data_IF_385674944666
#
_entry.id   IF_385674944666
#
_cell.length_a   1.000
_cell.length_b   1.000
_cell.length_c   1.000
_cell.angle_alpha   90.00
_cell.angle_beta   90.00
_cell.angle_gamma   90.00
#
_symmetry.space_group_name_H-M   'P 1'
#
loop_
_entity.id
_entity.type
_entity.pdbx_description
1 polymer ?
#
# COMPACT_ATOMS: atom_id res chain seq x y z
N UNK A 1 16.42 -39.17 12.16
CA UNK A 1 16.36 -38.21 13.31
C UNK A 1 18.12 -37.83 13.56
N UNK A 2 18.03 -36.52 14.06
CA UNK A 2 19.54 -35.68 14.07
C UNK A 2 19.60 -36.03 15.83
N UNK A 3 20.34 -36.90 16.31
CA UNK A 3 20.41 -36.87 17.85
C UNK A 3 21.58 -35.62 17.97
N UNK A 4 21.41 -34.26 17.64
CA UNK A 4 22.23 -33.19 18.52
C UNK A 4 21.90 -32.74 19.17
N UNK A 5 22.63 -32.39 20.30
CA UNK A 5 22.45 -31.84 21.84
C UNK A 5 21.33 -30.57 21.13
N UNK A 6 21.68 -29.99 19.92
CA UNK A 6 20.71 -28.44 19.61
C UNK A 6 19.18 -29.07 19.84
N UNK A 7 19.06 -30.21 20.10
CA UNK A 7 17.43 -30.79 19.53
C UNK A 7 17.22 -31.12 20.75
N UNK A 8 18.25 -31.29 22.00
CA UNK A 8 17.35 -31.84 23.13
C UNK A 8 17.88 -31.38 24.78
N UNK A 9 17.12 -30.45 25.17
CA UNK A 9 17.58 -30.14 26.78
C UNK A 9 16.93 -30.59 28.24
N UNK A 10 18.03 -31.23 28.67
CA UNK A 10 17.07 -31.63 29.70
C UNK A 10 16.37 -32.76 29.59
N UNK A 11 14.90 -32.72 29.82
CA UNK A 11 13.64 -33.81 29.17
C UNK A 11 12.43 -33.42 28.44
N UNK A 12 12.97 -32.02 27.68
CA UNK A 12 12.53 -31.68 26.15
C UNK A 12 13.48 -32.18 25.09
N UNK A 13 12.23 -32.24 24.03
CA UNK A 13 13.17 -32.30 22.63
C UNK A 13 12.27 -31.41 21.51
N UNK A 14 13.15 -30.84 20.75
CA UNK A 14 12.33 -29.72 19.69
C UNK A 14 12.27 -31.00 18.66
N UNK A 15 11.41 -30.93 18.13
CA UNK A 15 11.37 -31.56 16.73
C UNK A 15 10.31 -30.40 15.81
N UNK A 16 11.27 -30.55 14.58
CA UNK A 16 10.83 -29.82 13.72
C UNK A 16 9.93 -30.22 12.38
N UNK A 17 9.22 -30.12 11.63
CA UNK A 17 8.78 -30.78 11.17
C UNK A 17 8.04 -30.06 10.18
N UNK A 18 8.90 -30.36 8.34
CA UNK A 18 8.52 -29.96 7.38
C UNK A 18 6.94 -30.37 6.38
N UNK A 19 6.61 -29.63 5.82
CA UNK A 19 5.65 -29.96 4.93
C UNK A 19 5.80 -29.79 3.82
N UNK A 20 5.88 -30.44 2.65
CA UNK A 20 6.16 -30.88 1.16
C UNK A 20 5.05 -29.63 0.74
N UNK A 21 3.67 -29.54 1.08
CA UNK A 21 2.34 -28.33 0.72
C UNK A 21 2.66 -26.96 1.53
N UNK A 22 1.34 -26.44 0.87
CA UNK A 22 1.24 -24.55 1.44
C UNK A 22 0.58 -25.03 2.69
N UNK A 23 0.92 -24.00 3.55
CA UNK A 23 0.45 -23.51 4.81
C UNK A 23 -1.29 -23.92 5.35
N UNK A 24 -2.13 -23.85 4.41
CA UNK A 24 -3.31 -23.48 3.59
C UNK A 24 -3.98 -24.63 3.02
N UNK A 25 -2.83 -26.19 2.73
CA UNK A 25 -2.99 -26.90 1.55
C UNK A 25 -4.39 -28.13 2.48
N UNK A 26 -5.21 -28.41 2.76
CA UNK A 26 -5.58 -29.42 3.52
C UNK A 26 -5.36 -30.88 3.91
N UNK A 27 -4.29 -30.79 2.82
CA UNK A 27 -3.72 -32.37 3.51
C UNK A 27 -2.48 -31.68 4.53
N UNK A 28 -1.99 -30.79 4.48
CA UNK A 28 -1.21 -30.44 5.24
C UNK A 28 -1.70 -29.83 6.90
N UNK A 29 -2.98 -29.38 6.52
CA UNK A 29 -4.00 -29.35 8.17
C UNK A 29 -4.28 -30.27 8.24
N UNK A 30 -4.78 -31.55 7.62
CA UNK A 30 -4.91 -32.95 8.01
C UNK A 30 -4.02 -33.23 8.26
N UNK A 31 -2.54 -33.38 8.51
CA UNK A 31 -1.81 -34.05 8.99
C UNK A 31 -1.02 -33.36 9.97
N UNK A 32 -1.20 -31.95 10.33
CA UNK A 32 -1.31 -31.80 11.28
C UNK A 32 -2.18 -31.24 12.73
N UNK A 33 -3.37 -31.44 12.40
CA UNK A 33 -4.56 -32.41 13.01
C UNK A 33 -4.05 -33.44 13.83
N UNK A 34 -3.58 -34.17 12.81
CA UNK A 34 -3.12 -35.92 13.47
C UNK A 34 -2.22 -35.23 14.81
N UNK A 35 -1.08 -34.50 14.07
CA UNK A 35 0.31 -34.55 15.32
C UNK A 35 -0.25 -33.98 16.84
N UNK A 36 -1.18 -32.88 16.19
CA UNK A 36 -1.77 -32.89 17.63
C UNK A 36 -2.46 -33.65 18.36
N UNK A 37 -3.04 -34.63 17.93
CA UNK A 37 -3.75 -35.75 18.45
C UNK A 37 -2.89 -36.40 19.38
N UNK A 38 -1.95 -37.18 18.38
CA UNK A 38 -0.37 -37.47 18.52
C UNK A 38 0.09 -36.94 20.05
N UNK A 39 0.22 -35.38 20.03
CA UNK A 39 0.96 -34.69 20.74
C UNK A 39 -0.01 -34.38 22.34
N UNK A 40 -1.15 -34.88 22.28
CA UNK A 40 -2.33 -34.49 23.38
C UNK A 40 -1.82 -35.40 24.24
N UNK A 41 -1.25 -36.83 24.53
CA UNK A 41 -0.78 -37.33 26.03
C UNK A 41 0.67 -36.44 26.37
N UNK A 42 0.96 -35.81 25.92
CA UNK A 42 2.38 -34.86 26.10
C UNK A 42 2.23 -33.45 26.76
N UNK A 43 3.39 -33.11 27.49
CA UNK A 43 3.47 -31.51 27.91
C UNK A 43 4.39 -31.00 26.66
N UNK A 44 3.50 -30.77 25.35
CA UNK A 44 3.96 -30.13 24.31
C UNK A 44 3.63 -29.07 24.01
N UNK A 45 4.29 -28.17 23.14
CA UNK A 45 3.78 -26.49 22.80
C UNK A 45 4.15 -26.64 21.80
N UNK A 46 3.25 -26.22 20.43
CA UNK A 46 3.57 -26.42 18.95
C UNK A 46 3.31 -24.90 18.36
N UNK A 47 4.58 -24.70 17.74
CA UNK A 47 4.60 -23.40 16.82
C UNK A 47 4.57 -23.83 15.29
N UNK A 48 3.64 -23.05 14.81
CA UNK A 48 2.94 -23.78 13.35
C UNK A 48 2.30 -22.71 12.58
N UNK A 49 2.69 -22.51 11.41
CA UNK A 49 1.77 -21.82 10.40
C UNK A 49 0.58 -22.71 9.59
N UNK A 50 0.68 -23.91 9.82
CA UNK A 50 -0.21 -24.42 9.00
C UNK A 50 -1.55 -24.11 9.40
N UNK A 51 -2.71 -23.98 8.41
CA UNK A 51 -3.91 -23.50 8.62
C UNK A 51 -4.33 -22.34 9.41
N UNK A 52 -3.03 -21.35 9.15
CA UNK A 52 -2.82 -19.96 9.58
C UNK A 52 -3.40 -19.26 8.02
N UNK A 53 -4.47 -18.86 7.34
CA UNK A 53 -4.70 -18.05 6.42
C UNK A 53 -3.76 -16.72 6.51
N UNK A 54 -2.37 -16.28 6.46
CA UNK A 54 -1.67 -15.29 7.33
C UNK A 54 -2.03 -13.94 5.76
N UNK A 55 -2.54 -14.90 4.77
CA UNK A 55 -2.59 -13.54 3.59
C UNK A 55 -3.94 -12.80 4.20
N UNK A 56 -4.79 -13.81 4.68
CA UNK A 56 -6.15 -13.19 4.34
C UNK A 56 -6.18 -12.34 5.81
N UNK A 57 -6.04 -13.07 6.80
CA UNK A 57 -5.55 -12.30 8.42
C UNK A 57 -4.52 -10.42 8.00
N UNK A 58 -3.93 -11.06 7.25
CA UNK A 58 -3.06 -9.78 7.15
C UNK A 58 -4.02 -9.08 6.05
N UNK A 59 -4.92 -9.14 4.95
CA UNK A 59 -5.66 -8.48 4.35
C UNK A 59 -6.32 -7.86 5.10
N UNK A 60 -7.51 -8.21 5.90
CA UNK A 60 -8.07 -7.93 7.01
C UNK A 60 -7.27 -7.08 7.84
N UNK A 61 -6.67 -7.03 8.51
CA UNK A 61 -5.60 -6.15 9.26
C UNK A 61 -5.38 -4.79 8.27
N UNK A 62 -4.72 -4.99 6.58
CA UNK A 62 -4.48 -4.12 6.19
C UNK A 62 -5.88 -3.17 5.67
N UNK A 63 -6.63 -3.38 5.44
CA UNK A 63 -8.18 -3.37 5.59
C UNK A 63 -8.82 -2.44 6.12
N UNK A 64 -8.07 -2.61 7.71
CA UNK A 64 -8.52 -1.47 8.68
C UNK A 64 -7.43 -0.48 8.71
N UNK A 65 -6.34 -0.56 8.65
CA UNK A 65 -5.21 0.13 8.57
C UNK A 65 -5.59 1.46 7.59
N UNK A 66 -6.25 1.02 5.90
CA UNK A 66 -6.07 1.83 4.91
C UNK A 66 -7.41 2.92 5.46
N UNK A 67 -8.62 1.58 5.90
CA UNK A 67 -9.84 2.69 6.67
C UNK A 67 -9.28 3.68 7.55
N UNK A 68 -8.79 3.61 8.08
CA UNK A 68 -7.94 4.49 9.48
C UNK A 68 -7.40 5.38 8.57
N UNK A 69 -6.74 5.51 7.89
CA UNK A 69 -5.63 6.19 7.09
C UNK A 69 -6.64 7.33 5.95
N UNK A 70 -7.51 6.87 5.62
CA UNK A 70 -8.69 7.54 4.64
C UNK A 70 -9.15 8.28 5.67
N UNK A 71 -9.92 7.96 7.08
CA UNK A 71 -10.43 8.61 7.98
C UNK A 71 -9.58 9.67 8.21
N UNK A 72 -8.66 9.51 8.73
CA UNK A 72 -7.47 10.80 8.84
C UNK A 72 -7.20 11.80 8.22
N UNK A 73 -7.09 11.11 6.90
CA UNK A 73 -6.94 12.20 5.53
C UNK A 73 -8.51 12.92 5.35
N UNK A 74 -9.29 12.88 5.45
CA UNK A 74 -10.43 12.82 5.46
C UNK A 74 -10.36 14.84 6.55
N UNK A 75 -10.21 13.91 7.84
CA UNK A 75 -10.03 14.78 8.87
C UNK A 75 -8.95 16.49 8.54
N UNK A 76 -7.72 15.69 8.36
CA UNK A 76 -6.49 16.26 7.79
C UNK A 76 -7.07 17.60 6.62
N UNK A 77 -7.68 17.09 5.69
CA UNK A 77 -8.48 17.93 4.41
C UNK A 77 -9.12 18.82 4.95
N UNK A 78 -10.26 18.44 6.14
CA UNK A 78 -10.98 19.18 6.23
C UNK A 78 -10.86 20.36 7.08
N UNK A 79 -9.49 20.01 7.89
CA UNK A 79 -9.12 20.88 8.48
C UNK A 79 -8.16 22.15 7.86
N UNK A 80 -7.41 21.62 7.11
CA UNK A 80 -6.49 22.63 6.21
C UNK A 80 -7.08 23.21 4.88
N UNK A 81 -8.45 22.50 4.25
CA UNK A 81 -8.95 22.95 3.80
C UNK A 81 -9.75 24.43 3.60
N UNK A 82 -9.66 25.59 2.59
CA UNK A 82 -9.83 26.20 2.93
C UNK A 82 -11.87 26.40 2.22
N UNK A 83 -11.87 25.83 1.32
CA UNK A 83 -13.28 25.65 0.55
C UNK A 83 -13.78 24.27 0.84
N UNK A 84 -15.15 24.21 0.94
CA UNK A 84 -15.50 23.34 1.31
C UNK A 84 -15.92 22.07 -0.06
N UNK A 85 -15.57 22.61 -1.10
CA UNK A 85 -15.50 22.31 -2.25
C UNK A 85 -14.05 21.61 -2.31
N UNK A 86 -13.18 21.70 -1.97
CA UNK A 86 -11.66 21.64 -2.56
C UNK A 86 -12.15 19.70 -1.85
N UNK A 87 -12.07 19.43 -0.60
CA UNK A 87 -12.32 18.03 0.28
C UNK A 87 -12.99 16.81 -1.05
N UNK A 88 -14.12 16.99 -1.58
CA UNK A 88 -14.96 16.50 -2.20
C UNK A 88 -13.85 15.96 -4.06
N UNK A 89 -13.41 17.19 -4.33
CA UNK A 89 -12.44 17.34 -5.51
C UNK A 89 -11.30 16.13 -5.15
N UNK A 90 -10.67 16.04 -3.75
CA UNK A 90 -9.56 15.78 -3.44
C UNK A 90 -9.72 13.86 -3.31
N UNK A 91 -10.83 14.25 -2.35
CA UNK A 91 -11.13 12.48 -2.45
C UNK A 91 -11.55 11.84 -4.00
N UNK A 92 -11.98 12.67 -4.78
CA UNK A 92 -12.63 11.87 -6.10
C UNK A 92 -11.01 11.71 -6.73
N UNK A 93 -10.27 12.48 -6.96
CA UNK A 93 -9.03 12.21 -7.67
C UNK A 93 -8.26 10.94 -7.02
N UNK A 94 -8.00 11.31 -5.85
CA UNK A 94 -7.53 9.64 -4.95
C UNK A 94 -8.17 8.34 -4.89
N UNK A 95 -9.66 8.73 -5.09
CA UNK A 95 -10.47 7.28 -5.65
C UNK A 95 -10.14 6.81 -6.57
N UNK A 96 -9.84 7.67 -8.13
CA UNK A 96 -9.58 7.28 -9.28
C UNK A 96 -8.07 6.57 -9.18
N UNK A 97 -7.06 7.85 -8.42
CA UNK A 97 -5.79 6.64 -8.57
C UNK A 97 -5.88 5.84 -7.78
N UNK A 98 -6.46 5.39 -7.01
CA UNK A 98 -6.54 3.91 -6.19
C UNK A 98 -6.76 3.10 -7.12
N UNK A 99 -8.21 3.30 -7.67
CA UNK A 99 -8.88 2.00 -8.41
C UNK A 99 -8.06 1.89 -10.13
N UNK A 100 -7.03 2.98 -10.25
CA UNK A 100 -6.31 3.10 -11.55
C UNK A 100 -5.44 1.92 -11.22
N UNK A 101 -4.75 2.17 -10.18
CA UNK A 101 -3.32 1.23 -9.46
C UNK A 101 -4.22 0.13 -9.17
N UNK A 102 -4.98 -0.10 -8.65
CA UNK A 102 -5.71 -1.96 -8.90
C UNK A 102 -6.21 -2.32 -9.53
N UNK A 103 -7.08 -1.32 -11.11
CA UNK A 103 -6.93 -1.83 -12.07
C UNK A 103 -6.03 -2.38 -12.60
N UNK A 104 -4.76 -1.84 -12.52
CA UNK A 104 -3.62 -2.19 -13.79
C UNK A 104 -2.92 -2.73 -12.70
N UNK A 105 -2.91 -3.79 -12.05
CA UNK A 105 -2.27 -4.53 -11.33
C UNK A 105 -1.86 -5.85 -11.94
N UNK A 106 -2.47 -6.04 -12.31
CA UNK A 106 -2.29 -7.46 -13.44
C UNK A 106 -1.27 -7.20 -14.54
N UNK A 107 -1.13 -5.99 -14.84
CA UNK A 107 0.19 -5.72 -15.92
C UNK A 107 1.78 -6.11 -15.26
N UNK A 108 1.24 -5.65 -13.58
CA UNK A 108 3.20 -6.35 -12.80
C UNK A 108 2.87 -7.75 -12.64
N UNK A 109 2.30 -8.40 -13.18
CA UNK A 109 1.95 -10.33 -12.96
C UNK A 109 1.64 -10.19 -11.66
N UNK A 110 2.44 -11.09 -10.69
CA UNK A 110 2.42 -11.63 -9.13
C UNK A 110 2.93 -10.82 -8.48
N UNK A 111 2.35 -10.02 -7.72
CA UNK A 111 2.67 -8.72 -6.79
C UNK A 111 2.62 -9.82 -5.34
N UNK A 112 3.60 -9.02 -4.13
CA UNK A 112 3.67 -9.65 -3.17
C UNK A 112 2.06 -9.40 -2.46
N UNK A 113 1.73 -9.64 -1.23
CA UNK A 113 0.82 -8.71 -0.48
C UNK A 113 1.77 -8.29 0.09
N UNK A 114 2.59 -8.08 0.51
CA UNK A 114 3.06 -6.92 1.60
C UNK A 114 3.60 -5.31 0.21
N UNK A 115 3.86 -5.77 -1.15
CA UNK A 115 3.95 -4.88 -1.88
C UNK A 115 2.87 -4.05 -2.21
N UNK A 116 1.76 -4.99 -2.56
CA UNK A 116 0.42 -4.20 -2.62
C UNK A 116 -0.57 -3.55 -1.71
N UNK A 117 -0.26 -3.95 -0.46
CA UNK A 117 -0.41 -3.51 1.12
C UNK A 117 0.30 -1.55 1.24
N UNK A 118 1.59 -2.11 1.56
CA UNK A 118 2.55 -0.90 1.28
C UNK A 118 2.09 0.36 0.43
N UNK A 119 1.69 -0.07 -0.91
CA UNK A 119 1.73 0.94 -1.91
C UNK A 119 0.34 1.43 -1.87
N UNK A 120 -1.06 1.24 -1.40
CA UNK A 120 -1.90 1.20 -1.12
C UNK A 120 -1.88 2.64 -0.33
N UNK A 121 -1.22 2.64 1.24
CA UNK A 121 -1.09 2.87 1.64
C UNK A 121 0.16 4.07 1.80
N UNK A 122 1.01 3.75 0.82
CA UNK A 122 1.87 5.41 0.34
C UNK A 122 1.00 6.12 -0.79
N UNK A 123 0.83 5.35 -1.83
CA UNK A 123 0.18 6.19 -2.91
C UNK A 123 -0.69 7.09 -2.11
N UNK A 124 -1.39 6.50 -1.56
CA UNK A 124 -2.42 7.53 -0.88
C UNK A 124 -2.04 8.73 0.25
N UNK A 125 -0.93 8.87 0.64
CA UNK A 125 -0.43 9.47 0.91
C UNK A 125 0.68 10.63 0.24
N UNK A 126 1.03 9.86 -0.80
CA UNK A 126 2.10 11.00 -1.92
C UNK A 126 0.75 11.84 -2.98
N UNK A 127 -0.83 11.40 -2.93
CA UNK A 127 -1.32 11.60 -3.62
C UNK A 127 -1.73 12.87 -3.70
N UNK A 128 -1.93 13.04 -1.84
CA UNK A 128 -2.67 14.10 -1.25
C UNK A 128 -1.65 15.09 -1.32
N UNK A 129 -0.33 14.59 -0.96
CA UNK A 129 0.72 15.93 -1.02
C UNK A 129 -0.05 16.77 -2.92
N UNK A 130 0.86 15.79 -3.49
CA UNK A 130 0.59 16.11 -4.93
C UNK A 130 -0.57 17.23 -5.00
N UNK A 131 -1.91 16.65 -4.52
CA UNK A 131 -3.10 17.50 -4.61
C UNK A 131 -2.75 19.14 -4.00
N UNK A 132 -2.81 18.95 -2.82
CA UNK A 132 -2.86 19.92 -1.82
C UNK A 132 -1.97 20.96 -2.73
N UNK A 133 -0.47 20.59 -3.22
CA UNK A 133 0.33 21.44 -3.75
C UNK A 133 -0.73 22.61 -4.77
N UNK A 134 -1.47 21.72 -5.91
CA UNK A 134 -2.45 22.06 -6.44
C UNK A 134 -3.81 22.75 -6.26
N UNK A 135 -4.05 22.73 -5.74
CA UNK A 135 -5.16 23.27 -4.34
C UNK A 135 -4.70 24.46 -3.74
N UNK A 136 -3.60 24.49 -3.56
CA UNK A 136 -3.01 26.22 -2.75
C UNK A 136 -2.61 27.03 -4.24
N UNK A 137 -1.75 26.47 -5.34
CA UNK A 137 -1.58 27.08 -6.11
C UNK A 137 -3.29 27.63 -6.64
N UNK A 138 -3.91 27.16 -7.31
CA UNK A 138 -5.49 27.26 -7.56
C UNK A 138 -6.09 28.39 -6.73
N UNK A 139 -6.11 27.74 -5.54
CA UNK A 139 -6.71 29.01 -5.01
C UNK A 139 -6.42 30.92 -4.44
N UNK A 140 -4.95 30.37 -4.44
CA UNK A 140 -3.82 31.53 -4.87
C UNK A 140 -4.44 32.42 -5.77
N UNK A 141 -4.34 31.71 -7.19
CA UNK A 141 -4.57 32.38 -8.67
C UNK A 141 -5.93 32.53 -8.89
N UNK A 142 -6.87 31.92 -8.00
CA UNK A 142 -8.41 31.99 -8.13
C UNK A 142 -8.94 33.19 -7.83
N UNK A 143 -8.03 33.86 -6.62
CA UNK A 143 -8.35 35.29 -6.55
C UNK A 143 -8.40 36.83 -7.27
N UNK A 144 -7.86 36.53 -8.00
CA UNK A 144 -7.30 37.42 -9.08
C UNK A 144 -7.64 37.09 -10.64
N UNK A 145 -7.95 35.74 -11.21
CA UNK A 145 -8.12 35.43 -12.49
C UNK A 145 -9.37 34.41 -12.48
N UNK A 146 -9.98 34.49 -13.36
CA UNK A 146 -11.11 33.29 -13.62
C UNK A 146 -11.12 32.08 -13.51
N UNK A 147 -12.08 31.23 -12.83
CA UNK A 147 -11.57 29.90 -12.92
C UNK A 147 -10.92 29.02 -13.57
N UNK A 148 -11.38 29.16 -15.02
CA UNK A 148 -10.40 28.72 -16.09
C UNK A 148 -8.97 29.06 -16.06
N UNK A 149 -8.88 30.24 -15.85
CA UNK A 149 -7.54 30.69 -16.25
C UNK A 149 -6.83 30.44 -14.79
N UNK A 150 -6.96 30.71 -13.98
CA UNK A 150 -6.93 30.20 -12.46
C UNK A 150 -6.17 28.94 -12.65
N UNK A 151 -7.02 27.72 -12.95
CA UNK A 151 -6.83 26.32 -13.11
C UNK A 151 -5.22 26.37 -13.78
N UNK A 152 -5.56 26.63 -15.03
CA UNK A 152 -4.25 26.94 -16.01
C UNK A 152 -2.97 27.32 -15.65
N UNK A 153 -3.13 28.43 -14.44
CA UNK A 153 -1.80 29.05 -13.89
C UNK A 153 -1.24 28.21 -13.36
N UNK A 154 -2.39 27.91 -12.11
CA UNK A 154 -2.39 26.85 -11.52
C UNK A 154 -0.87 25.48 -11.57
N UNK A 155 -1.41 24.86 -12.80
CA UNK A 155 -1.23 23.84 -13.32
C UNK A 155 0.50 24.14 -13.82
N UNK A 156 0.19 25.13 -14.51
CA UNK A 156 1.49 25.44 -15.33
C UNK A 156 3.05 25.99 -14.16
N UNK A 157 2.62 26.02 -12.67
CA UNK A 157 3.40 26.49 -11.80
C UNK A 157 3.35 25.36 -11.03
N UNK A 158 2.53 24.63 -10.59
CA UNK A 158 2.24 23.15 -9.74
C UNK A 158 3.10 21.91 -10.30
N UNK A 159 3.21 21.75 -11.58
CA UNK A 159 3.78 20.86 -12.56
C UNK A 159 4.97 20.40 -12.43
N UNK A 160 5.81 21.67 -12.54
CA UNK A 160 7.33 21.47 -12.28
C UNK A 160 7.82 21.42 -10.72
N UNK A 161 7.18 21.98 -10.18
CA UNK A 161 7.23 21.36 -8.70
C UNK A 161 6.82 20.30 -8.25
N UNK A 162 5.89 19.55 -8.52
CA UNK A 162 5.37 18.00 -8.14
C UNK A 162 6.22 17.61 -8.98
N UNK A 163 6.70 17.23 -10.27
CA UNK A 163 7.24 16.43 -10.95
C UNK A 163 8.56 16.51 -10.37
N UNK A 164 9.02 17.62 -9.82
CA UNK A 164 10.78 17.68 -9.21
C UNK A 164 10.46 16.83 -7.81
N UNK A 165 9.64 16.75 -6.83
CA UNK A 165 9.57 16.17 -5.59
C UNK A 165 9.09 15.07 -6.51
N UNK A 166 8.31 14.22 -7.28
CA UNK A 166 8.26 13.04 -8.05
C UNK A 166 9.10 12.47 -8.12
N UNK A 167 10.17 13.18 -8.57
CA UNK A 167 11.31 12.51 -9.40
C UNK A 167 12.17 12.08 -8.34
N UNK A 168 12.47 12.90 -7.24
CA UNK A 168 13.27 11.95 -6.01
C UNK A 168 12.55 10.92 -5.70
N UNK A 169 10.78 11.09 -5.18
CA UNK A 169 10.90 9.84 -4.51
C UNK A 169 10.97 8.73 -5.65
N UNK A 170 10.62 8.50 -6.57
CA UNK A 170 11.22 7.83 -8.06
C UNK A 170 12.27 7.37 -7.54
N UNK A 171 13.14 8.53 -7.32
CA UNK A 171 14.88 7.87 -7.96
C UNK A 171 15.00 6.88 -6.43
N UNK A 172 14.48 7.52 -4.89
CA UNK A 172 14.59 6.85 -4.04
C UNK A 172 13.73 5.24 -4.06
N UNK A 173 13.07 5.17 -4.45
CA UNK A 173 12.35 4.06 -5.27
C UNK A 173 12.65 2.84 -5.86
N UNK A 174 13.86 3.94 -6.89
CA UNK A 174 14.27 2.98 -7.82
C UNK A 174 15.76 2.10 -7.02
N UNK A 175 16.08 3.15 -6.09
CA UNK A 175 17.44 2.39 -5.31
C UNK A 175 16.97 0.83 -4.89
N UNK A 176 15.69 0.48 -3.96
CA UNK A 176 15.00 -1.06 -3.92
C UNK A 176 15.16 -1.51 -4.83
N UNK A 177 15.07 -1.35 -6.25
CA UNK A 177 15.84 -2.53 -7.22
C UNK A 177 16.89 -2.61 -7.67
N UNK A 178 17.67 -2.33 -6.96
CA UNK A 178 19.16 -3.13 -6.98
C UNK A 178 19.40 -3.80 -5.13
N UNK A 179 18.58 -3.79 -4.72
CA UNK A 179 18.34 -4.57 -3.63
C UNK A 179 18.50 -6.49 -4.29
N UNK A 180 19.50 -7.30 -3.36
CA UNK A 180 19.37 -8.52 -3.65
C UNK A 180 18.57 -9.38 -3.15
N UNK A 181 17.14 -9.06 -2.97
CA UNK A 181 16.08 -9.24 -2.06
C UNK A 181 14.96 -9.03 -2.95
N UNK A 182 14.36 -10.36 -3.62
CA UNK A 182 13.40 -10.33 -4.62
C UNK A 182 11.89 -9.63 -4.20
N UNK A 183 11.86 -8.95 -2.81
CA UNK A 183 10.70 -8.16 -2.43
C UNK A 183 11.15 -6.93 -2.79
N UNK A 184 11.93 -6.38 -2.57
CA UNK A 184 12.89 -5.28 -3.42
C UNK A 184 12.38 -4.42 -4.62
N UNK A 185 12.44 -5.27 -5.43
CA UNK A 185 12.21 -4.88 -6.96
C UNK A 185 10.66 -4.72 -7.14
N UNK A 186 9.80 -6.04 -6.71
CA UNK A 186 8.56 -5.82 -6.58
C UNK A 186 8.25 -4.69 -5.97
N UNK A 187 8.25 -4.42 -5.06
CA UNK A 187 8.15 -2.64 -4.14
C UNK A 187 8.32 -1.73 -5.21
N UNK A 188 9.33 -2.01 -5.71
CA UNK A 188 9.78 -0.25 -6.17
C UNK A 188 9.00 0.14 -7.63
N UNK A 189 8.70 -1.25 -8.39
CA UNK A 189 7.81 -1.68 -9.42
C UNK A 189 6.83 -1.06 -9.29
N UNK A 190 5.76 -1.44 -8.41
CA UNK A 190 4.60 -1.14 -8.03
C UNK A 190 4.86 0.04 -7.21
N UNK A 191 5.22 0.94 -6.56
CA UNK A 191 5.20 2.16 -5.91
C UNK A 191 5.59 2.73 -6.91
N UNK A 192 6.48 3.20 -7.69
CA UNK A 192 6.95 3.83 -9.17
C UNK A 192 5.50 3.85 -10.13
N UNK A 193 5.08 2.76 -10.15
CA UNK A 193 3.80 2.90 -10.64
C UNK A 193 2.61 3.43 -9.98
N UNK A 194 2.46 3.40 -8.84
CA UNK A 194 1.24 4.58 -8.14
C UNK A 194 1.93 5.63 -8.03
N UNK A 195 2.82 6.07 -8.15
CA UNK A 195 3.13 7.46 -7.88
C UNK A 195 2.93 8.10 -9.54
N UNK A 196 3.43 7.13 -10.69
CA UNK A 196 2.87 8.27 -11.90
C UNK A 196 1.28 8.10 -12.39
N UNK A 197 0.55 7.16 -11.89
CA UNK A 197 -0.74 6.85 -11.90
C UNK A 197 -1.36 7.91 -10.95
N UNK A 198 -0.80 8.40 -10.01
CA UNK A 198 -1.03 9.32 -9.04
C UNK A 198 -1.19 10.99 -10.04
N UNK A 199 -0.10 11.17 -10.25
CA UNK A 199 0.53 12.14 -11.14
C UNK A 199 -0.55 12.42 -12.30
N UNK A 200 -0.64 11.32 -13.10
CA UNK A 200 -1.70 11.14 -13.90
C UNK A 200 -3.08 11.42 -13.34
N UNK A 201 -3.34 11.33 -12.50
CA UNK A 201 -4.83 11.81 -11.99
C UNK A 201 -4.56 13.17 -11.62
N UNK A 202 -3.72 14.03 -10.79
CA UNK A 202 -3.89 14.89 -10.28
C UNK A 202 -3.82 16.11 -11.46
N UNK A 203 -2.57 15.54 -12.74
CA UNK A 203 -2.81 16.74 -13.48
C UNK A 203 -3.49 16.48 -14.70
N UNK A 204 -4.98 15.80 -14.32
CA UNK A 204 -5.65 15.30 -15.82
C UNK A 204 -7.01 14.99 -15.24
N UNK A 205 -7.31 14.91 -13.58
CA UNK A 205 -8.38 14.74 -13.51
C UNK A 205 -8.81 15.35 -12.59
N UNK A 206 -7.83 16.50 -11.87
CA UNK A 206 -8.44 17.12 -10.82
C UNK A 206 -8.48 18.65 -11.42
N UNK A 207 -7.83 19.15 -12.63
CA UNK A 207 -8.29 20.24 -12.96
C UNK A 207 -9.34 20.19 -13.33
N UNK A 208 -9.97 19.02 -14.14
CA UNK A 208 -11.39 18.93 -14.81
C UNK A 208 -12.45 19.32 -13.06
N UNK A 209 -12.35 18.84 -12.50
CA UNK A 209 -13.33 19.08 -11.01
C UNK A 209 -13.00 20.24 -10.89
N UNK A 210 -11.73 20.92 -10.39
CA UNK A 210 -12.04 22.14 -9.94
C UNK A 210 -12.06 23.16 -10.62
N UNK A 211 -12.45 22.85 -11.72
CA UNK A 211 -12.90 24.22 -12.67
C UNK A 211 -14.58 23.98 -13.06
N UNK A 212 -15.12 22.50 -12.22
CA UNK A 212 -16.42 22.00 -12.73
C UNK A 212 -17.54 22.62 -11.16
N UNK A 213 -16.51 22.08 -10.16
CA UNK A 213 -17.15 22.61 -8.84
C UNK A 213 -16.72 23.58 -8.19
#
# INVERSE_FOLDING_TARGET
FDNSEDHYRGTAALLDVSFDGTETDQVSIDAMEKINELLEPYDSYVDTTVGEDSSADLAKEMGVIVLIAAVIIVVVLTLTSKAYMEVPVLVMTFGAAALLNMGTNFLCGKISFISNSVTVVLQLALAIDYAIILCHRFSAEHVTLDTREACIEALSKAIPEISSSSLTTISGLGALAFMHFGIGLDMAVVLIKAILLSLLSVFTLMPGLLVLF
#
